data_IF_519595038975
#
_entry.id   IF_519595038975
#
_cell.length_a   1.000
_cell.length_b   1.000
_cell.length_c   1.000
_cell.angle_alpha   90.00
_cell.angle_beta   90.00
_cell.angle_gamma   90.00
#
_symmetry.space_group_name_H-M   'P 1'
#
loop_
_entity.id
_entity.type
_entity.pdbx_description
1 polymer ?
#
# COMPACT_ATOMS: atom_id res chain seq x y z
N UNK A 1 19.54 11.93 24.02
CA UNK A 1 19.18 10.42 22.84
C UNK A 1 20.05 11.02 21.14
N UNK A 2 20.83 10.82 20.71
CA UNK A 2 21.18 11.34 19.11
C UNK A 2 20.56 9.77 18.74
N UNK A 3 18.95 9.82 17.77
CA UNK A 3 18.04 9.71 17.44
C UNK A 3 19.57 8.95 16.12
N UNK A 4 20.05 7.91 15.70
CA UNK A 4 20.75 7.00 15.02
C UNK A 4 19.50 7.35 13.28
N UNK A 5 19.64 8.16 12.62
CA UNK A 5 19.13 8.41 11.38
C UNK A 5 19.31 7.29 10.58
N UNK A 6 18.59 5.84 10.64
CA UNK A 6 18.44 5.13 9.70
C UNK A 6 18.95 5.14 7.97
N UNK A 7 19.99 5.04 7.53
CA UNK A 7 20.32 5.71 6.30
C UNK A 7 19.90 4.57 5.37
N UNK A 8 18.41 4.69 4.84
CA UNK A 8 18.62 3.80 3.23
C UNK A 8 19.44 4.11 2.14
N UNK A 9 19.68 2.84 1.54
CA UNK A 9 20.42 2.88 0.25
C UNK A 9 19.53 2.67 -0.79
N UNK A 10 19.13 3.62 -1.51
CA UNK A 10 18.06 3.71 -2.61
C UNK A 10 18.50 3.42 -3.75
N UNK A 11 20.09 3.20 -3.89
CA UNK A 11 20.85 2.97 -5.01
C UNK A 11 21.14 1.19 -5.18
N UNK A 12 20.86 0.87 -4.16
CA UNK A 12 20.84 -0.73 -4.32
C UNK A 12 19.85 -1.39 -5.17
N UNK A 13 20.46 -2.11 -6.34
CA UNK A 13 19.11 -2.52 -7.27
C UNK A 13 18.95 -3.97 -6.63
N UNK A 14 17.46 -4.55 -6.45
CA UNK A 14 16.53 -5.46 -5.93
C UNK A 14 16.27 -5.76 -7.02
N UNK A 15 17.25 -7.32 -7.80
CA UNK A 15 15.93 -8.38 -8.55
C UNK A 15 14.90 -8.67 -8.11
N UNK A 16 13.98 -8.62 -8.77
CA UNK A 16 12.45 -8.56 -8.35
C UNK A 16 12.03 -9.63 -9.60
N UNK A 17 12.62 -10.68 -10.18
CA UNK A 17 12.68 -11.65 -11.50
C UNK A 17 12.39 -12.93 -10.32
N UNK A 18 11.42 -13.63 -11.34
CA UNK A 18 11.21 -14.74 -10.24
C UNK A 18 10.47 -14.73 -9.28
N UNK A 19 9.66 -13.39 -8.65
CA UNK A 19 9.24 -13.42 -7.56
C UNK A 19 7.96 -13.51 -7.65
N UNK A 20 7.12 -13.86 -8.94
CA UNK A 20 5.74 -13.43 -9.35
C UNK A 20 5.54 -12.29 -9.23
N UNK A 21 6.50 -11.29 -8.78
CA UNK A 21 6.27 -10.13 -9.44
C UNK A 21 5.35 -9.43 -10.80
N UNK A 22 3.87 -8.97 -11.22
CA UNK A 22 3.65 -8.56 -11.91
C UNK A 22 4.05 -7.64 -13.03
N UNK A 23 4.70 -7.03 -12.49
CA UNK A 23 5.70 -5.69 -13.29
C UNK A 23 6.70 -6.17 -13.76
N UNK A 24 7.48 -7.42 -13.48
CA UNK A 24 8.93 -8.01 -14.06
C UNK A 24 8.44 -9.62 -14.82
N UNK A 25 7.46 -10.41 -14.17
CA UNK A 25 7.71 -11.66 -14.50
C UNK A 25 6.59 -12.26 -15.54
N UNK A 26 5.51 -10.85 -16.02
CA UNK A 26 4.21 -11.36 -16.53
C UNK A 26 4.07 -10.42 -17.91
N UNK A 27 5.72 -9.52 -17.77
CA UNK A 27 5.56 -8.58 -18.91
C UNK A 27 5.34 -9.26 -20.78
N UNK A 28 6.33 -10.79 -20.90
CA UNK A 28 5.83 -11.67 -22.22
C UNK A 28 4.18 -12.11 -22.42
N UNK A 29 3.39 -12.33 -21.27
CA UNK A 29 2.56 -12.61 -21.43
C UNK A 29 1.36 -11.55 -21.57
N UNK A 30 1.78 -10.36 -21.18
CA UNK A 30 1.20 -8.78 -21.29
C UNK A 30 1.30 -8.42 -22.85
N UNK A 31 2.04 -9.23 -23.54
CA UNK A 31 2.39 -9.00 -25.09
C UNK A 31 3.38 -8.23 -24.85
N UNK A 32 4.59 -7.89 -23.72
CA UNK A 32 5.57 -7.50 -24.09
C UNK A 32 6.95 -7.50 -23.97
N UNK A 33 7.67 -7.27 -24.64
CA UNK A 33 9.16 -7.58 -24.56
C UNK A 33 10.05 -8.17 -23.48
N UNK A 34 10.52 -9.31 -22.96
CA UNK A 34 10.75 -9.68 -21.83
C UNK A 34 12.26 -9.00 -21.27
N UNK A 35 12.40 -8.27 -21.78
CA UNK A 35 13.57 -7.14 -21.41
C UNK A 35 13.14 -5.44 -21.18
N UNK A 36 11.54 -5.17 -21.56
CA UNK A 36 11.41 -3.86 -21.06
C UNK A 36 11.14 -3.03 -20.19
N UNK A 37 11.66 -1.73 -19.71
CA UNK A 37 11.85 -1.52 -18.45
C UNK A 37 10.67 -1.19 -18.08
N UNK A 38 9.70 -1.90 -16.64
CA UNK A 38 8.58 -1.38 -16.51
C UNK A 38 8.23 -0.43 -15.88
N UNK A 39 7.12 0.72 -16.58
CA UNK A 39 7.14 1.90 -15.81
C UNK A 39 5.53 1.73 -15.46
N UNK A 40 4.48 0.77 -16.24
CA UNK A 40 3.39 0.38 -15.42
C UNK A 40 3.09 -0.24 -14.02
N UNK A 41 2.07 -0.52 -13.27
CA UNK A 41 1.89 -0.76 -11.74
C UNK A 41 2.83 0.49 -10.69
N UNK A 42 2.16 0.99 -10.17
CA UNK A 42 2.86 1.93 -8.97
C UNK A 42 3.59 1.18 -7.99
N UNK A 43 4.45 -0.10 -7.82
CA UNK A 43 4.67 -0.46 -6.47
C UNK A 43 6.31 -0.37 -7.05
N UNK A 44 6.45 0.44 -5.88
CA UNK A 44 8.07 1.06 -5.44
C UNK A 44 9.09 -0.58 -5.98
N UNK A 45 10.49 -0.17 -6.41
CA UNK A 45 11.15 -1.44 -6.43
C UNK A 45 12.27 -1.18 -5.31
N UNK A 46 11.97 -0.19 -4.29
CA UNK A 46 12.85 -0.08 -3.26
C UNK A 46 12.10 -0.99 -1.95
N UNK A 47 13.63 -1.29 -1.25
CA UNK A 47 12.90 -2.09 0.14
C UNK A 47 12.25 -1.51 1.33
N UNK A 48 11.26 -1.98 1.51
CA UNK A 48 10.47 -0.99 2.91
C UNK A 48 11.50 -0.82 3.65
N UNK A 49 11.10 0.29 5.23
CA UNK A 49 11.65 -0.05 6.30
C UNK A 49 12.16 -0.74 7.01
N UNK A 50 12.93 -1.24 8.13
CA UNK A 50 13.38 -1.88 8.97
C UNK A 50 12.06 -2.02 10.08
N UNK A 51 11.42 -0.77 10.63
CA UNK A 51 10.51 -0.50 11.56
C UNK A 51 9.02 -1.63 10.62
N UNK A 52 8.96 -1.26 9.59
CA UNK A 52 7.85 -2.06 8.51
C UNK A 52 8.30 -3.62 8.85
N UNK A 53 9.63 -4.21 8.39
CA UNK A 53 9.83 -5.61 8.73
C UNK A 53 9.99 -6.14 9.84
N UNK A 54 10.59 -5.14 10.57
CA UNK A 54 10.21 -5.93 11.98
C UNK A 54 8.49 -6.18 12.86
N UNK A 55 7.86 -5.31 12.45
CA UNK A 55 6.78 -5.34 13.01
C UNK A 55 5.84 -6.24 12.42
N UNK A 56 6.44 -6.70 10.54
CA UNK A 56 5.37 -7.94 9.94
C UNK A 56 5.96 -9.23 10.61
N UNK A 57 7.01 -9.09 11.19
CA UNK A 57 7.93 -10.15 11.94
C UNK A 57 7.51 -10.47 13.27
N UNK A 58 6.96 -9.78 13.86
CA UNK A 58 6.48 -9.91 15.00
C UNK A 58 4.70 -10.30 15.08
N UNK A 59 4.22 -9.82 13.89
CA UNK A 59 3.25 -10.73 13.35
C UNK A 59 3.27 -12.23 12.94
N UNK A 60 4.29 -12.42 12.39
CA UNK A 60 4.09 -13.90 11.96
C UNK A 60 4.77 -14.67 12.97
N UNK A 61 5.38 -14.53 13.63
CA UNK A 61 6.27 -14.90 15.06
C UNK A 61 5.05 -15.19 16.31
N UNK A 62 3.98 -14.52 16.01
CA UNK A 62 2.84 -14.58 17.03
C UNK A 62 2.45 -15.67 16.49
N UNK A 63 2.49 -16.46 15.37
CA UNK A 63 1.52 -17.42 14.56
C UNK A 63 0.13 -17.47 14.51
N UNK A 64 -0.89 -16.92 15.08
CA UNK A 64 -2.21 -16.54 15.46
C UNK A 64 -2.67 -15.62 14.96
N UNK A 65 -3.33 -15.86 13.28
CA UNK A 65 -3.98 -14.78 12.86
C UNK A 65 -5.97 -15.04 12.97
N UNK A 66 -6.04 -14.53 13.34
CA UNK A 66 -7.52 -14.46 13.85
C UNK A 66 -8.53 -13.10 13.40
N UNK A 67 -9.58 -12.83 13.55
CA UNK A 67 -10.02 -11.48 12.88
C UNK A 67 -9.50 -10.48 14.32
N UNK A 68 -9.42 -9.55 13.47
CA UNK A 68 -8.30 -8.31 14.34
C UNK A 68 -8.93 -7.06 13.85
N UNK A 69 -9.08 -6.62 14.72
CA UNK A 69 -10.31 -4.85 14.75
C UNK A 69 -8.84 -3.58 14.99
N UNK A 70 -8.23 -3.00 14.32
CA UNK A 70 -7.54 -1.93 14.83
C UNK A 70 -8.10 -0.96 15.41
N UNK A 71 -7.14 -0.32 16.69
CA UNK A 71 -7.07 0.25 17.26
C UNK A 71 -7.03 1.81 17.19
N UNK A 72 -6.87 2.27 18.61
CA UNK A 72 -6.91 4.20 18.38
C UNK A 72 -5.57 4.61 17.61
N UNK A 73 -4.55 3.70 17.77
CA UNK A 73 -3.34 3.95 17.04
C UNK A 73 -3.14 3.78 15.77
N UNK A 74 -4.13 3.11 14.75
CA UNK A 74 -4.50 3.29 13.53
C UNK A 74 -4.87 4.03 13.03
N UNK A 75 -5.86 4.90 13.70
CA UNK A 75 -6.80 6.04 13.41
C UNK A 75 -5.94 7.20 13.37
N UNK A 76 -5.18 7.48 14.64
CA UNK A 76 -4.62 8.48 15.30
C UNK A 76 -3.33 8.44 13.88
N UNK A 77 -2.70 7.25 13.43
CA UNK A 77 -1.59 6.97 12.66
C UNK A 77 -2.09 8.51 11.15
N UNK A 78 -3.58 7.80 10.51
CA UNK A 78 -4.10 8.20 9.39
C UNK A 78 -4.36 9.57 9.48
N UNK A 79 -4.64 9.69 10.47
CA UNK A 79 -5.30 11.34 10.73
C UNK A 79 -4.38 12.07 11.07
N UNK A 80 -3.02 11.69 11.73
CA UNK A 80 -1.34 12.30 11.86
C UNK A 80 -1.25 12.91 10.56
N UNK A 81 -1.22 11.62 9.71
CA UNK A 81 -0.17 11.47 8.17
C UNK A 81 -1.38 12.28 7.20
N UNK A 82 -2.77 12.56 7.47
CA UNK A 82 -3.58 13.59 6.44
C UNK A 82 -3.28 15.26 6.83
N UNK A 83 -3.50 15.45 8.51
CA UNK A 83 -3.10 16.57 8.68
C UNK A 83 -1.25 16.73 8.36
N UNK A 84 -0.32 16.39 8.63
CA UNK A 84 0.95 16.68 8.21
C UNK A 84 1.33 16.57 7.02
N UNK A 85 0.78 16.21 6.09
CA UNK A 85 1.27 16.26 4.81
C UNK A 85 0.39 16.59 3.74
N UNK A 86 -0.99 16.68 4.45
CA UNK A 86 -2.26 17.39 3.35
C UNK A 86 -2.72 18.38 3.91
N UNK A 87 -2.44 19.15 5.03
CA UNK A 87 -3.07 20.04 5.83
C UNK A 87 -4.53 19.76 5.92
N UNK A 88 -5.24 18.55 5.92
CA UNK A 88 -6.76 18.10 6.20
C UNK A 88 -6.70 17.55 7.63
N UNK A 89 -7.41 18.19 8.46
CA UNK A 89 -8.36 17.25 9.75
C UNK A 89 -9.20 16.75 9.48
N UNK A 90 -8.55 15.14 9.17
CA UNK A 90 -10.10 14.69 9.46
C UNK A 90 -9.85 13.86 10.60
N UNK A 91 -11.60 13.34 10.66
CA UNK A 91 -11.72 12.59 11.81
C UNK A 91 -12.30 10.99 11.77
N UNK A 92 -12.06 10.16 12.90
CA UNK A 92 -12.01 8.95 12.60
C UNK A 92 -12.78 7.88 11.98
N UNK A 93 -14.91 8.91 12.23
CA UNK A 93 -15.63 8.13 11.70
C UNK A 93 -15.89 8.60 10.34
N UNK A 94 -14.74 8.98 9.30
CA UNK A 94 -14.74 9.16 8.52
C UNK A 94 -13.91 8.18 7.21
N UNK A 95 -13.14 7.30 8.60
CA UNK A 95 -12.20 6.38 8.19
C UNK A 95 -13.05 5.23 7.65
N UNK A 96 -12.72 4.69 6.37
CA UNK A 96 -14.05 3.43 6.25
C UNK A 96 -12.78 2.60 5.92
N UNK A 97 -12.63 1.27 6.42
CA UNK A 97 -11.81 0.32 5.98
C UNK A 97 -12.38 -0.75 4.53
N UNK A 98 -11.22 -0.86 3.53
CA UNK A 98 -11.71 -1.45 2.47
C UNK A 98 -10.69 -2.35 2.20
N UNK A 99 -11.03 -3.51 1.75
CA UNK A 99 -9.72 -4.33 1.16
C UNK A 99 -9.11 -3.97 0.03
N UNK A 100 -8.83 -2.87 -0.91
CA UNK A 100 -8.78 -2.20 -1.78
C UNK A 100 -9.26 -0.93 -2.10
N UNK A 101 -8.46 0.12 -3.02
CA UNK A 101 -8.89 1.07 -3.61
C UNK A 101 -9.69 0.99 -4.59
N UNK A 102 -9.60 0.15 -5.60
CA UNK A 102 -10.35 -0.56 -6.60
C UNK A 102 -12.09 -1.20 -5.99
N UNK A 103 -11.97 -1.42 -4.54
CA UNK A 103 -13.44 -2.46 -4.40
C UNK A 103 -14.13 -0.99 -3.76
N UNK A 104 -13.10 -0.15 -3.16
CA UNK A 104 -13.59 1.03 -2.62
C UNK A 104 -14.82 2.33 -3.66
N UNK A 105 -13.95 2.06 -4.57
CA UNK A 105 -14.49 2.72 -6.02
C UNK A 105 -15.88 2.05 -6.30
N UNK A 106 -15.49 0.89 -6.71
CA UNK A 106 -16.80 0.02 -7.17
C UNK A 106 -17.95 0.03 -5.93
N UNK A 107 -17.47 0.31 -4.84
CA UNK A 107 -18.76 0.39 -3.53
C UNK A 107 -19.12 1.14 -3.92
N UNK A 108 -18.73 2.59 -4.38
CA UNK A 108 -19.05 3.98 -4.32
C UNK A 108 -19.89 4.10 -5.23
N UNK A 109 -19.68 3.99 -6.39
CA UNK A 109 -19.91 4.14 -7.73
C UNK A 109 -21.84 3.23 -7.25
N UNK A 110 -22.12 1.71 -6.55
CA UNK A 110 -22.98 1.26 -6.39
C UNK A 110 -23.88 2.23 -5.96
N UNK A 111 -23.35 2.64 -4.59
CA UNK A 111 -23.75 3.62 -4.07
C UNK A 111 -24.42 5.05 -4.16
N UNK A 112 -23.65 5.78 -5.07
CA UNK A 112 -23.80 6.98 -5.41
C UNK A 112 -24.57 7.58 -6.95
N UNK A 113 -24.57 6.60 -7.66
CA UNK A 113 -24.92 6.49 -8.57
C UNK A 113 -25.93 5.35 -9.11
N UNK A 114 -26.72 5.71 -10.59
CA UNK A 114 -27.46 5.13 -11.02
C UNK A 114 -27.74 4.38 -12.43
N UNK A 115 -28.32 3.49 -13.16
CA UNK A 115 -27.65 3.08 -14.19
C UNK A 115 -27.95 3.81 -15.41
N UNK A 116 -26.82 4.35 -16.12
CA UNK A 116 -26.87 5.79 -17.03
C UNK A 116 -26.33 7.14 -16.80
N UNK A 117 -26.38 7.38 -15.34
CA UNK A 117 -25.00 8.27 -14.45
C UNK A 117 -23.71 8.29 -15.32
N UNK A 118 -23.42 9.59 -15.32
CA UNK A 118 -21.88 9.55 -16.02
C UNK A 118 -20.81 9.74 -14.86
N UNK A 119 -19.64 9.66 -14.54
CA UNK A 119 -18.63 9.17 -14.19
C UNK A 119 -17.47 10.49 -14.21
N UNK A 120 -17.04 11.49 -13.65
CA UNK A 120 -15.60 12.17 -13.93
C UNK A 120 -14.59 11.47 -12.98
#
# INVERSE_FOLDING_TARGET
>A
MVSCMTTYNFDKIINRKGTNCLKYDFAVERGKPAEVLPLWVADMDFQVSEEITKSLHAAVEHGIYGYTQPKDHYYNAIMNWMKKNHQWETKREWIVKTPGVVFALGAAVKAFTDPGDAIL
#
